data_IF_111355703347
#
_entry.id   IF_111355703347
#
_cell.length_a   1.000
_cell.length_b   1.000
_cell.length_c   1.000
_cell.angle_alpha   90.00
_cell.angle_beta   90.00
_cell.angle_gamma   90.00
#
_symmetry.space_group_name_H-M   'P 1'
#
loop_
_entity.id
_entity.type
_entity.pdbx_description
1 polymer ?
#
# COMPACT_ATOMS: atom_id res chain seq x y z
N UNK A 1 9.10 -59.76 5.23
CA UNK A 1 8.84 -58.79 5.93
C UNK A 1 8.36 -57.49 5.35
N UNK A 2 7.78 -57.53 4.15
CA UNK A 2 8.10 -56.12 3.64
C UNK A 2 7.83 -54.99 4.38
N UNK A 3 8.53 -53.88 4.63
CA UNK A 3 8.37 -53.02 4.89
C UNK A 3 7.82 -52.16 3.67
N UNK A 4 6.76 -52.10 3.08
CA UNK A 4 5.88 -51.26 2.67
C UNK A 4 6.05 -49.77 2.94
N UNK A 5 7.15 -49.10 2.53
CA UNK A 5 7.50 -47.80 3.17
C UNK A 5 7.17 -46.56 1.74
N UNK A 6 5.66 -47.23 0.92
CA UNK A 6 4.94 -46.63 0.13
C UNK A 6 3.51 -45.58 1.40
N UNK A 7 3.75 -45.85 2.20
CA UNK A 7 2.98 -45.42 3.65
C UNK A 7 3.68 -44.39 4.18
N UNK A 8 4.51 -44.26 4.20
CA UNK A 8 5.41 -43.01 4.57
C UNK A 8 5.22 -41.93 3.95
N UNK A 9 4.73 -40.64 4.61
CA UNK A 9 4.33 -39.13 4.33
C UNK A 9 5.73 -38.60 3.73
N UNK A 10 5.77 -38.28 2.51
CA UNK A 10 7.26 -37.34 1.53
C UNK A 10 7.35 -36.56 2.31
N UNK A 11 8.81 -36.12 2.14
CA UNK A 11 9.08 -34.43 2.93
C UNK A 11 8.37 -33.52 2.55
N UNK A 12 7.53 -33.63 1.10
CA UNK A 12 6.89 -32.65 0.44
C UNK A 12 5.51 -32.67 0.70
N UNK A 13 4.88 -33.89 1.22
CA UNK A 13 3.53 -33.84 2.40
C UNK A 13 4.25 -33.73 3.12
N UNK A 14 4.69 -33.61 4.59
CA UNK A 14 5.58 -33.32 5.55
C UNK A 14 4.72 -31.44 5.25
N UNK A 15 6.09 -30.91 4.68
CA UNK A 15 6.12 -29.23 4.74
C UNK A 15 4.72 -28.77 4.02
N UNK A 16 4.15 -29.84 3.32
CA UNK A 16 2.60 -28.92 3.35
C UNK A 16 1.71 -28.91 4.07
N UNK A 17 1.55 -30.43 5.39
CA UNK A 17 0.76 -30.48 6.09
C UNK A 17 1.29 -29.52 7.19
N UNK A 18 2.54 -29.16 7.44
CA UNK A 18 3.36 -28.25 8.46
C UNK A 18 2.92 -26.42 7.66
N UNK A 19 3.03 -26.19 7.09
CA UNK A 19 2.21 -24.89 6.13
C UNK A 19 0.71 -24.83 6.88
N UNK A 20 -0.05 -25.69 6.28
CA UNK A 20 -1.96 -26.10 6.74
C UNK A 20 -1.58 -25.52 7.71
N UNK A 21 -0.53 -26.47 8.65
CA UNK A 21 -1.31 -25.88 10.28
C UNK A 21 -0.65 -24.83 10.50
N UNK A 22 0.63 -24.41 10.06
CA UNK A 22 0.87 -22.71 10.37
C UNK A 22 -0.35 -21.47 10.40
N UNK A 23 -0.61 -22.08 8.98
CA UNK A 23 -2.24 -20.99 8.65
C UNK A 23 -3.02 -20.97 9.15
N UNK A 24 -3.63 -22.44 9.52
CA UNK A 24 -4.62 -22.29 10.55
C UNK A 24 -4.49 -21.75 11.86
N UNK A 25 -3.42 -22.10 12.25
CA UNK A 25 -3.06 -21.62 13.88
C UNK A 25 -2.73 -20.13 13.82
N UNK A 26 -2.39 -19.32 12.44
CA UNK A 26 -1.76 -17.77 12.28
C UNK A 26 -3.11 -17.18 12.38
N UNK A 27 -4.24 -17.45 11.13
CA UNK A 27 -4.99 -17.35 11.38
C UNK A 27 -6.37 -17.08 12.48
N UNK A 28 -6.32 -18.35 13.35
CA UNK A 28 -6.98 -18.35 14.82
C UNK A 28 -6.60 -17.18 15.71
N UNK A 29 -5.02 -17.72 15.71
CA UNK A 29 -4.68 -16.29 16.59
C UNK A 29 -4.99 -14.63 15.87
N UNK A 30 -5.28 -14.57 15.29
CA UNK A 30 -5.60 -13.32 14.11
C UNK A 30 -7.19 -12.93 14.88
N UNK A 31 -7.52 -13.90 14.55
CA UNK A 31 -9.13 -13.80 14.78
C UNK A 31 -9.00 -13.04 16.30
N UNK A 32 -8.82 -14.27 17.35
CA UNK A 32 -8.50 -13.88 18.68
C UNK A 32 -8.30 -12.85 18.84
N UNK A 33 -7.06 -11.92 18.34
CA UNK A 33 -6.40 -10.46 18.39
C UNK A 33 -7.16 -9.67 18.06
N UNK A 34 -8.02 -10.12 17.25
CA UNK A 34 -8.86 -8.46 16.18
C UNK A 34 -10.10 -8.21 17.50
N UNK A 35 -10.27 -9.00 18.37
CA UNK A 35 -11.49 -8.73 19.02
C UNK A 35 -11.08 -7.99 19.87
N UNK A 36 -9.87 -8.07 20.53
CA UNK A 36 -9.10 -6.88 21.32
C UNK A 36 -8.59 -5.85 20.59
N UNK A 37 -8.60 -5.21 19.44
CA UNK A 37 -8.20 -4.06 18.88
C UNK A 37 -9.25 -2.60 19.23
N UNK A 38 -8.69 -1.54 18.82
CA UNK A 38 -9.63 -0.64 19.00
C UNK A 38 -11.04 -0.75 17.88
N UNK A 39 -11.95 -0.19 18.05
CA UNK A 39 -13.19 0.18 17.33
C UNK A 39 -12.88 0.98 16.47
N UNK A 40 -11.96 2.15 16.16
CA UNK A 40 -11.40 2.43 14.89
C UNK A 40 -10.47 1.48 14.14
N UNK A 41 -9.69 0.50 14.68
CA UNK A 41 -8.49 -0.10 13.88
C UNK A 41 -9.99 -1.42 13.16
N UNK A 42 -10.68 -1.97 14.20
CA UNK A 42 -11.55 -3.28 13.57
C UNK A 42 -12.10 -2.22 12.28
N UNK A 43 -13.05 -1.03 12.21
CA UNK A 43 -13.41 -0.23 10.92
C UNK A 43 -12.45 -0.27 9.87
N UNK A 44 -11.68 -1.51 9.32
CA UNK A 44 -10.76 -1.06 8.24
C UNK A 44 -10.48 -2.77 7.77
N UNK A 45 -11.55 -3.71 9.00
CA UNK A 45 -11.95 -5.48 8.60
C UNK A 45 -10.49 -5.84 7.69
N UNK A 46 -9.64 -5.66 8.16
CA UNK A 46 -7.76 -6.30 7.82
C UNK A 46 -8.10 -7.82 8.18
N UNK A 47 -7.87 -8.32 7.08
CA UNK A 47 -7.49 -9.91 7.46
C UNK A 47 -5.96 -10.32 7.94
N UNK A 48 -5.57 -11.41 8.04
CA UNK A 48 -4.47 -12.15 8.57
C UNK A 48 -3.81 -12.17 6.63
N UNK A 49 -2.90 -11.68 6.34
CA UNK A 49 -2.23 -11.79 5.33
C UNK A 49 -0.63 -11.64 5.37
N UNK A 50 0.26 -12.70 4.82
CA UNK A 50 1.46 -12.89 4.94
C UNK A 50 2.37 -12.88 3.50
N UNK A 51 1.22 -12.52 2.95
CA UNK A 51 1.55 -12.05 1.46
C UNK A 51 2.18 -10.69 1.47
N UNK A 52 2.97 -10.21 0.36
CA UNK A 52 3.39 -8.76 -0.17
C UNK A 52 2.32 -8.12 -0.42
N UNK A 53 1.69 -7.03 -0.06
CA UNK A 53 0.37 -6.59 -0.72
C UNK A 53 1.09 -5.76 -2.00
N UNK A 54 0.30 -5.86 -2.79
CA UNK A 54 0.43 -4.94 -4.53
C UNK A 54 0.88 -3.82 -4.28
N UNK A 55 0.85 -3.02 -3.18
CA UNK A 55 1.11 -1.74 -3.23
C UNK A 55 2.71 -1.71 -2.64
N UNK A 56 3.14 -2.87 -2.06
CA UNK A 56 4.46 -2.57 -1.85
C UNK A 56 5.14 -3.30 -2.79
N UNK A 57 4.86 -3.22 -4.05
CA UNK A 57 5.78 -3.98 -5.44
C UNK A 57 6.05 -2.22 -6.15
N UNK A 58 5.34 -1.01 -5.61
CA UNK A 58 5.17 0.15 -6.38
C UNK A 58 7.18 0.49 -5.97
N UNK A 59 7.82 0.75 -7.18
CA UNK A 59 8.87 1.90 -6.74
C UNK A 59 8.99 2.57 -5.52
N UNK A 60 10.07 2.65 -4.52
CA UNK A 60 10.07 3.43 -3.32
C UNK A 60 9.81 4.52 -3.22
N UNK A 61 9.99 5.50 -4.37
CA UNK A 61 9.46 6.87 -4.26
C UNK A 61 8.39 6.99 -4.69
N UNK A 62 7.62 6.14 -5.33
CA UNK A 62 6.36 6.13 -5.93
C UNK A 62 5.52 5.90 -4.61
N UNK A 63 6.13 4.88 -4.07
CA UNK A 63 5.49 4.64 -2.59
C UNK A 63 5.27 5.55 -1.93
N UNK A 64 6.62 5.84 -1.37
CA UNK A 64 6.50 7.18 -0.62
C UNK A 64 5.22 8.54 -0.84
N UNK A 65 5.59 8.84 -1.98
CA UNK A 65 4.70 9.91 -2.18
C UNK A 65 2.96 9.31 -2.14
N UNK A 66 2.41 8.08 -2.54
CA UNK A 66 1.60 7.93 -2.17
C UNK A 66 1.12 7.62 -0.69
N UNK A 67 1.43 7.35 -0.13
CA UNK A 67 1.44 7.14 1.12
C UNK A 67 1.47 8.46 2.11
N UNK A 68 2.69 9.76 1.74
CA UNK A 68 2.29 11.24 2.47
C UNK A 68 1.27 11.56 1.44
N UNK A 69 0.43 11.56 0.23
CA UNK A 69 -0.76 12.12 -0.06
C UNK A 69 -1.86 11.40 0.69
N UNK A 70 -2.18 10.29 0.49
CA UNK A 70 -3.08 9.08 1.54
C UNK A 70 -3.69 9.98 2.74
N UNK A 71 -2.01 10.12 3.85
CA UNK A 71 -2.18 10.52 4.79
C UNK A 71 -2.41 12.03 4.95
N UNK A 72 -2.12 12.56 4.39
CA UNK A 72 -1.11 14.09 4.20
C UNK A 72 -0.63 14.51 4.69
N UNK A 73 0.42 13.58 5.07
CA UNK A 73 1.59 13.54 5.92
C UNK A 73 3.21 13.32 5.30
N UNK A 74 3.40 14.53 4.67
CA UNK A 74 4.49 14.84 4.12
C UNK A 74 5.22 15.90 3.73
N UNK A 75 5.91 16.68 2.60
CA UNK A 75 6.27 17.86 2.40
C UNK A 75 5.05 18.69 1.33
N UNK A 76 4.00 19.01 2.55
CA UNK A 76 2.95 18.96 2.15
C UNK A 76 2.51 20.87 2.61
N UNK A 77 1.92 21.84 1.80
CA UNK A 77 2.35 22.84 2.62
C UNK A 77 0.97 22.90 3.82
N UNK A 78 0.25 22.11 3.11
CA UNK A 78 -0.94 22.29 4.57
C UNK A 78 -0.12 21.47 5.75
N UNK A 79 0.48 21.01 5.98
CA UNK A 79 0.81 19.92 7.06
C UNK A 79 2.12 21.11 7.71
N UNK A 80 3.07 21.84 6.76
CA UNK A 80 3.79 22.71 7.04
C UNK A 80 3.29 23.84 8.48
N UNK A 81 1.92 24.43 7.52
CA UNK A 81 1.56 25.16 7.98
C UNK A 81 0.72 24.91 9.24
N UNK A 82 -0.07 23.46 8.99
CA UNK A 82 -0.97 22.79 10.92
C UNK A 82 0.49 22.90 12.36
N UNK A 83 1.56 22.68 11.88
CA UNK A 83 2.76 22.37 12.32
C UNK A 83 3.01 23.61 12.97
N UNK A 84 3.43 24.64 12.07
CA UNK A 84 3.92 26.17 11.96
C UNK A 84 5.92 25.91 11.76
N UNK A 85 5.67 25.34 10.63
CA UNK A 85 7.12 25.19 10.42
C UNK A 85 7.19 26.01 9.57
N UNK A 86 8.07 27.03 9.55
CA UNK A 86 8.35 28.51 9.10
C UNK A 86 9.57 28.09 8.08
N UNK A 87 10.42 27.58 8.03
CA UNK A 87 11.53 26.87 7.41
C UNK A 87 11.15 26.24 5.84
N UNK A 88 9.89 25.77 5.66
CA UNK A 88 9.40 24.62 5.08
C UNK A 88 8.91 25.62 3.78
N UNK A 89 9.67 24.99 2.54
CA UNK A 89 9.34 25.25 1.23
C UNK A 89 8.15 25.07 0.85
N UNK A 90 7.27 25.88 0.76
CA UNK A 90 5.54 25.16 0.62
C UNK A 90 5.29 25.42 -0.56
N UNK A 91 6.10 25.87 -1.62
CA UNK A 91 5.77 25.29 -3.03
C UNK A 91 6.67 24.68 -4.05
N UNK A 92 5.93 23.36 -4.92
CA UNK A 92 7.67 22.63 -5.80
C UNK A 92 7.75 23.90 -6.83
N UNK A 93 9.03 23.24 -6.97
CA UNK A 93 9.99 23.82 -8.04
C UNK A 93 9.26 24.91 -9.34
N UNK A 94 8.20 23.48 -9.64
CA UNK A 94 7.50 24.04 -10.70
C UNK A 94 6.32 25.50 -10.54
N UNK A 95 6.58 26.11 -9.40
CA UNK A 95 5.83 27.05 -9.22
C UNK A 95 4.69 27.10 -8.19
N UNK A 96 3.99 26.04 -7.88
CA UNK A 96 2.86 25.49 -7.01
C UNK A 96 2.73 25.15 -5.97
N UNK A 97 1.50 25.79 -5.11
CA UNK A 97 1.97 24.96 -3.76
C UNK A 97 1.98 23.39 -3.96
N UNK A 98 2.68 22.98 -2.53
CA UNK A 98 2.48 21.24 -2.62
C UNK A 98 1.51 20.62 -1.90
N UNK A 99 0.18 20.51 -2.49
CA UNK A 99 -0.89 19.61 -1.94
C UNK A 99 -0.68 18.30 -2.37
N UNK A 100 -1.47 17.16 -1.35
CA UNK A 100 -1.45 16.03 -1.76
C UNK A 100 -1.65 15.23 -3.29
N UNK A 101 -2.44 16.17 -3.86
CA UNK A 101 -2.89 15.80 -5.25
C UNK A 101 -1.70 16.29 -6.42
N UNK A 102 -1.05 17.19 -5.83
CA UNK A 102 -0.10 17.78 -6.89
C UNK A 102 0.89 17.14 -7.60
N UNK A 103 1.55 15.92 -7.06
CA UNK A 103 2.54 14.92 -7.77
C UNK A 103 1.80 14.96 -9.31
N UNK A 104 0.21 14.41 -9.44
CA UNK A 104 -0.37 14.46 -10.90
C UNK A 104 -0.14 15.30 -11.52
N UNK A 105 -0.25 17.01 -10.89
CA UNK A 105 -0.48 17.71 -12.06
C UNK A 105 0.93 18.87 -11.92
N UNK A 106 1.94 18.36 -10.97
CA UNK A 106 3.24 19.42 -11.40
C UNK A 106 3.46 18.33 -12.84
N UNK A 107 4.10 19.60 -13.46
CA UNK A 107 5.08 19.83 -14.76
C UNK A 107 6.09 18.81 -14.44
N UNK A 108 7.00 18.67 -13.61
CA UNK A 108 8.15 18.31 -13.44
C UNK A 108 7.69 16.61 -13.33
N UNK A 109 7.01 16.49 -12.68
CA UNK A 109 6.67 15.22 -13.04
C UNK A 109 5.61 14.33 -14.00
N UNK A 110 4.83 14.98 -14.61
CA UNK A 110 4.35 14.73 -15.64
C UNK A 110 5.82 15.00 -17.19
N UNK A 111 6.74 15.36 -16.81
CA UNK A 111 7.88 15.27 -17.53
C UNK A 111 8.86 13.53 -17.46
N UNK A 112 8.14 13.52 -16.09
CA UNK A 112 8.60 11.93 -16.01
C UNK A 112 7.26 10.76 -16.46
N UNK A 113 6.24 11.17 -16.75
CA UNK A 113 5.32 10.14 -16.86
C UNK A 113 5.45 9.13 -17.34
N UNK A 114 6.78 9.12 -18.34
CA UNK A 114 7.02 6.98 -18.14
C UNK A 114 7.50 6.14 -17.45
N UNK A 115 7.82 7.14 -16.49
CA UNK A 115 8.15 6.14 -15.11
C UNK A 115 7.41 6.07 -14.32
N UNK A 116 5.87 6.26 -14.44
CA UNK A 116 5.05 6.60 -13.52
C UNK A 116 3.93 5.03 -13.19
N UNK A 117 3.78 4.51 -12.05
CA UNK A 117 3.36 3.29 -11.77
C UNK A 117 2.16 3.08 -12.43
N UNK A 118 1.44 2.01 -13.07
CA UNK A 118 0.71 1.94 -13.61
C UNK A 118 0.30 2.73 -14.52
N UNK A 119 0.68 3.32 -14.77
CA UNK A 119 0.24 5.11 -16.14
C UNK A 119 -0.70 4.91 -16.93
N UNK A 120 -1.80 5.89 -16.74
CA UNK A 120 -2.72 5.97 -17.88
C UNK A 120 -2.20 6.44 -19.36
N UNK A 121 -3.01 6.50 -20.23
CA UNK A 121 -2.44 6.16 -21.20
C UNK A 121 -1.65 7.76 -21.62
N UNK A 122 -2.77 8.79 -21.03
CA UNK A 122 -2.08 10.22 -21.28
C UNK A 122 -1.95 10.88 -18.98
N UNK A 123 -1.36 11.93 -18.64
CA UNK A 123 -1.35 12.60 -18.13
C UNK A 123 -2.34 13.17 -17.48
N UNK A 124 -2.93 12.62 -16.03
CA UNK A 124 -4.62 13.21 -15.68
C UNK A 124 -4.25 15.17 -16.07
N UNK A 125 -5.07 15.06 -16.87
CA UNK A 125 -5.35 16.90 -17.35
C UNK A 125 -6.86 17.52 -16.31
N UNK A 126 -7.21 16.37 -15.56
CA UNK A 126 -8.65 17.14 -14.53
C UNK A 126 -8.50 16.25 -13.12
N UNK A 127 -8.93 17.10 -12.30
CA UNK A 127 -9.05 17.05 -10.90
C UNK A 127 -10.00 15.46 -10.63
N UNK A 128 -10.48 15.08 -11.13
CA UNK A 128 -11.28 13.97 -11.55
C UNK A 128 -10.45 12.22 -12.04
N UNK A 129 -9.82 12.74 -13.12
CA UNK A 129 -9.12 11.93 -13.54
C UNK A 129 -7.73 11.43 -12.82
N UNK A 130 -6.64 12.54 -11.99
CA UNK A 130 -5.93 12.67 -11.17
C UNK A 130 -6.41 11.80 -9.76
N UNK A 131 -7.60 11.99 -9.28
CA UNK A 131 -7.67 11.14 -8.30
C UNK A 131 -8.18 9.87 -8.48
N UNK A 132 -8.45 9.51 -9.83
CA UNK A 132 -8.78 8.14 -10.18
C UNK A 132 -7.78 7.68 -10.25
N UNK A 133 -6.79 8.21 -10.86
CA UNK A 133 -5.13 7.34 -11.31
C UNK A 133 -4.90 7.24 -9.31
N UNK A 134 -4.88 8.40 -8.98
CA UNK A 134 -4.22 8.05 -7.47
C UNK A 134 -5.27 6.68 -6.71
N UNK A 135 -6.44 6.80 -7.00
CA UNK A 135 -6.82 5.69 -5.87
C UNK A 135 -6.64 3.97 -7.26
N UNK A 136 -6.67 4.14 -8.02
CA UNK A 136 -6.27 3.19 -9.00
C UNK A 136 -4.48 2.40 -8.33
N UNK A 137 -3.99 3.14 -8.18
CA UNK A 137 -2.48 2.52 -7.80
C UNK A 137 -2.41 2.67 -6.21
N UNK A 138 -3.48 2.60 -5.48
CA UNK A 138 -3.51 2.70 -4.07
C UNK A 138 -4.04 1.46 -3.68
N UNK A 139 -4.87 1.05 -4.91
CA UNK A 139 -5.73 -0.36 -4.52
C UNK A 139 -7.20 -0.21 -3.86
N UNK A 140 -7.92 -1.01 -4.79
CA UNK A 140 -9.28 -0.72 -3.91
C UNK A 140 -8.96 -0.83 -2.51
N UNK A 141 -9.66 -0.35 -1.55
CA UNK A 141 -9.65 -0.36 -0.46
C UNK A 141 -10.95 -2.18 -0.03
N UNK A 142 -10.48 -2.87 -0.04
CA UNK A 142 -11.02 -4.28 -0.21
C UNK A 142 -10.84 -5.92 -0.89
N UNK A 143 -9.10 -5.46 -1.16
CA UNK A 143 -8.63 -6.83 -1.54
C UNK A 143 -7.51 -7.28 -0.87
N UNK A 144 -8.13 -7.20 0.83
CA UNK A 144 -7.20 -8.65 1.51
C UNK A 144 -8.17 -9.55 1.68
#
# INVERSE_FOLDING_TARGET
MDNDRSAEPTISGIGTTARALANVTTSDWWRRRYTGLSASYRKWELGYAIAEPPELRLPRTSLHRLLAARTAHGDFAQYHRRFGHSDAELNCLCGYKKTPEHFVFCEISQRKFHAWPEKPDRPPSRPEEGRKYLNAINGAPGAV
#
